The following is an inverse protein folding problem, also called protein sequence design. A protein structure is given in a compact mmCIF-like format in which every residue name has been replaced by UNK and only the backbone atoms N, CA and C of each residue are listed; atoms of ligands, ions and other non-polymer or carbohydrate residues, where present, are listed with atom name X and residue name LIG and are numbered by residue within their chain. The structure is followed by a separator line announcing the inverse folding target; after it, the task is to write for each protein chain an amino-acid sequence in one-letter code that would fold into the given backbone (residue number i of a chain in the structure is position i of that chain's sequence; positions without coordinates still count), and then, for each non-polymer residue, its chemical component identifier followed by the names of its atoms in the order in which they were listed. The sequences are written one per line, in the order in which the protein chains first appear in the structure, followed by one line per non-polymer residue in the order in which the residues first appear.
data_IF_881124167260
#
_entry.id   IF_881124167260
#
_cell.length_a   1.000
_cell.length_b   1.000
_cell.length_c   1.000
_cell.angle_alpha   90.00
_cell.angle_beta   90.00
_cell.angle_gamma   90.00
#
_symmetry.space_group_name_H-M   'P 1'
#
loop_
_entity.id
_entity.type
_entity.pdbx_description
1 polymer ?
#
# COMPACT_ATOMS: atom_id res chain seq x y z
N UNK A 1 -19.21 -46.16 20.66
CA UNK A 1 -19.57 -45.16 20.01
C UNK A 1 -18.02 -44.02 20.19
N UNK A 2 -17.94 -43.63 19.05
CA UNK A 2 -16.54 -42.75 19.60
C UNK A 2 -17.23 -41.39 19.03
N UNK A 3 -17.49 -40.45 20.21
CA UNK A 3 -17.51 -39.12 20.08
C UNK A 3 -16.32 -38.79 19.28
N UNK A 4 -16.81 -37.64 18.29
CA UNK A 4 -16.39 -36.60 17.04
C UNK A 4 -16.15 -35.48 17.94
N UNK A 5 -14.96 -35.21 18.49
CA UNK A 5 -14.92 -33.72 18.89
C UNK A 5 -14.12 -32.88 17.55
N UNK A 6 -15.08 -32.18 16.99
CA UNK A 6 -14.64 -30.93 15.91
C UNK A 6 -14.32 -30.28 16.98
N UNK A 7 -12.71 -29.80 16.88
CA UNK A 7 -12.06 -29.22 17.18
C UNK A 7 -11.97 -28.23 16.32
N UNK A 8 -13.00 -26.71 16.33
CA UNK A 8 -13.12 -25.64 15.52
C UNK A 8 -11.89 -25.28 16.03
N UNK A 9 -10.37 -25.23 15.23
CA UNK A 9 -9.38 -24.56 15.64
C UNK A 9 -9.26 -22.59 15.90
N UNK A 10 -9.80 -22.10 16.80
CA UNK A 10 -9.75 -20.78 17.14
C UNK A 10 -8.34 -20.06 16.65
N UNK A 11 -8.56 -19.41 15.35
CA UNK A 11 -8.04 -18.53 14.92
C UNK A 11 -7.54 -18.08 15.51
N UNK A 12 -5.91 -17.98 16.48
CA UNK A 12 -5.54 -16.90 17.23
C UNK A 12 -4.92 -15.90 15.98
N UNK A 13 -5.32 -14.61 16.73
CA UNK A 13 -5.31 -12.95 16.76
C UNK A 13 -3.92 -13.01 16.34
N UNK A 14 -3.32 -13.77 16.24
CA UNK A 14 -1.54 -13.30 15.37
C UNK A 14 -0.96 -13.78 14.59
N UNK A 15 -1.71 -14.20 13.17
CA UNK A 15 -1.88 -14.59 12.05
C UNK A 15 -2.64 -14.25 11.28
N UNK A 16 -2.78 -12.38 11.19
CA UNK A 16 -3.37 -11.90 10.03
C UNK A 16 -2.49 -10.63 10.05
N UNK A 17 -2.76 -10.86 8.24
CA UNK A 17 -1.62 -9.93 7.78
C UNK A 17 -2.51 -8.62 6.77
N UNK A 18 -2.28 -7.58 6.82
CA UNK A 18 -2.95 -6.57 6.01
C UNK A 18 -2.13 -6.15 4.70
N UNK A 19 -2.59 -6.78 3.57
CA UNK A 19 -1.62 -6.08 2.62
C UNK A 19 -2.30 -4.52 2.14
N UNK A 20 -1.15 -3.83 2.45
CA UNK A 20 -1.84 -2.44 2.46
C UNK A 20 -1.72 -1.91 1.02
N UNK A 21 -1.51 -2.64 -0.16
CA UNK A 21 -1.34 -1.88 -1.48
C UNK A 21 -1.61 -3.14 -2.63
N UNK A 22 -2.66 -3.27 -2.80
CA UNK A 22 -3.08 -4.69 -4.19
C UNK A 22 -3.70 -4.44 -5.16
N UNK A 23 -3.82 -4.52 -6.53
CA UNK A 23 -4.45 -4.01 -7.59
C UNK A 23 -5.28 -5.18 -7.95
N UNK A 24 -5.24 -6.18 -7.39
CA UNK A 24 -6.26 -7.12 -7.16
C UNK A 24 -7.35 -7.72 -8.25
N UNK A 25 -8.12 -6.43 -8.59
CA UNK A 25 -9.18 -5.95 -9.65
C UNK A 25 -8.79 -5.97 -11.43
N UNK A 26 -7.25 -5.45 -11.06
CA UNK A 26 -6.67 -4.96 -12.40
C UNK A 26 -7.02 -6.95 -13.31
N UNK A 27 -7.20 -6.25 -15.11
CA UNK A 27 -7.51 -7.17 -15.61
C UNK A 27 -6.22 -8.75 -15.63
N UNK A 28 -5.15 -8.49 -15.26
CA UNK A 28 -4.17 -9.39 -15.13
C UNK A 28 -4.66 -10.54 -14.41
N UNK A 29 -5.73 -10.20 -13.41
CA UNK A 29 -6.72 -11.24 -12.51
C UNK A 29 -7.72 -11.97 -13.23
N UNK A 30 -8.55 -11.89 -14.29
CA UNK A 30 -9.82 -11.89 -14.67
C UNK A 30 -10.32 -13.41 -14.24
N UNK A 31 -8.87 -14.08 -15.29
CA UNK A 31 -9.17 -15.24 -15.45
C UNK A 31 -9.31 -16.39 -13.78
N UNK A 32 -8.41 -15.53 -12.94
CA UNK A 32 -8.47 -16.02 -11.75
C UNK A 32 -8.64 -15.38 -10.16
N UNK A 33 -8.90 -14.28 -9.98
CA UNK A 33 -9.39 -13.37 -9.04
C UNK A 33 -9.88 -13.88 -7.61
N UNK A 34 -11.17 -14.99 -8.12
CA UNK A 34 -11.46 -15.53 -7.10
C UNK A 34 -10.51 -16.61 -6.35
N UNK A 35 -9.64 -17.28 -6.75
CA UNK A 35 -9.04 -18.19 -6.56
C UNK A 35 -7.81 -17.68 -5.72
N UNK A 36 -7.30 -16.27 -6.55
CA UNK A 36 -6.39 -15.34 -5.82
C UNK A 36 -7.02 -14.74 -3.78
N UNK A 37 -8.12 -14.40 -4.22
CA UNK A 37 -8.42 -14.15 -2.85
C UNK A 37 -8.81 -15.01 -1.62
N UNK A 38 -8.75 -16.29 -2.27
CA UNK A 38 -9.24 -17.36 -1.18
C UNK A 38 -7.53 -17.91 -1.21
N UNK A 39 -6.31 -18.10 -2.07
CA UNK A 39 -4.80 -18.58 -1.83
C UNK A 39 -4.43 -17.55 -0.71
N UNK A 40 -4.79 -15.97 -0.82
CA UNK A 40 -4.56 -15.33 0.27
C UNK A 40 -5.09 -15.29 1.27
N UNK A 41 -6.10 -15.42 1.92
CA UNK A 41 -6.80 -15.79 3.11
C UNK A 41 -6.06 -16.89 3.34
N UNK A 42 -6.05 -18.09 2.50
CA UNK A 42 -5.05 -18.87 3.21
C UNK A 42 -3.70 -19.31 3.31
N UNK A 43 -3.41 -18.31 2.94
CA UNK A 43 -2.19 -17.63 3.46
C UNK A 43 -1.76 -16.99 4.63
N UNK A 44 -3.32 -16.53 5.30
CA UNK A 44 -3.01 -15.66 6.56
C UNK A 44 -3.50 -13.86 6.29
N UNK A 45 -3.09 -13.72 4.75
CA UNK A 45 -3.86 -12.30 4.57
C UNK A 45 -5.71 -12.08 4.34
N UNK A 46 -5.83 -11.31 4.94
CA UNK A 46 -7.35 -10.81 5.76
C UNK A 46 -7.67 -9.74 5.44
N UNK A 47 -6.88 -8.81 5.18
CA UNK A 47 -7.07 -7.58 4.54
C UNK A 47 -6.37 -7.13 2.92
N UNK A 48 -7.48 -6.69 2.28
CA UNK A 48 -6.40 -6.22 1.07
C UNK A 48 -6.85 -4.59 0.55
N UNK A 49 -6.15 -3.84 1.03
CA UNK A 49 -6.28 -2.22 0.36
C UNK A 49 -6.28 -1.63 -1.08
N UNK A 50 -7.01 -1.45 -1.77
CA UNK A 50 -7.13 -1.54 -3.18
C UNK A 50 -6.91 0.14 -3.62
N UNK A 51 -6.01 0.81 -3.96
CA UNK A 51 -5.79 1.98 -4.72
C UNK A 51 -6.41 2.07 -5.63
N UNK A 52 -7.04 3.59 -5.88
CA UNK A 52 -7.61 3.86 -7.34
C UNK A 52 -6.32 4.48 -7.68
N UNK A 53 -6.33 4.12 -9.25
CA UNK A 53 -5.33 4.69 -10.11
C UNK A 53 -6.05 5.88 -10.62
N UNK A 54 -7.02 5.75 -11.63
CA UNK A 54 -7.97 6.54 -12.23
C UNK A 54 -9.60 5.94 -12.58
N UNK A 55 -10.34 6.73 -13.45
CA UNK A 55 -12.03 6.42 -13.22
C UNK A 55 -11.69 4.93 -13.77
N UNK A 56 -11.05 4.67 -14.77
CA UNK A 56 -11.27 3.82 -15.47
C UNK A 56 -10.84 2.64 -14.28
N UNK A 57 -10.30 2.62 -13.39
CA UNK A 57 -9.85 1.57 -12.50
C UNK A 57 -11.43 1.31 -11.52
N UNK A 58 -12.23 2.32 -11.19
CA UNK A 58 -13.21 2.73 -10.47
C UNK A 58 -14.31 1.41 -10.38
N UNK A 59 -14.93 1.05 -11.57
CA UNK A 59 -15.61 0.21 -11.52
C UNK A 59 -15.19 -1.16 -11.08
N UNK A 60 -13.61 -1.97 -11.25
CA UNK A 60 -13.15 -2.71 -11.10
C UNK A 60 -13.15 -3.11 -9.46
N UNK A 61 -12.25 -1.82 -9.25
CA UNK A 61 -11.80 -2.00 -7.87
C UNK A 61 -13.50 -2.07 -6.78
N UNK A 62 -14.68 -1.19 -6.90
CA UNK A 62 -15.64 -1.33 -6.57
C UNK A 62 -16.45 -2.97 -6.44
N UNK A 63 -16.54 -3.24 -7.83
CA UNK A 63 -17.02 -4.59 -8.11
C UNK A 63 -16.40 -5.53 -6.99
N UNK A 64 -14.80 -5.67 -7.20
CA UNK A 64 -14.06 -6.71 -5.90
C UNK A 64 -14.64 -6.41 -4.78
N UNK A 65 -14.57 -5.01 -4.38
CA UNK A 65 -14.95 -4.52 -2.55
C UNK A 65 -16.18 -5.09 -2.61
N UNK A 66 -17.77 -4.74 -3.58
CA UNK A 66 -18.36 -5.49 -2.83
C UNK A 66 -18.78 -7.15 -3.41
N UNK A 67 -17.88 -8.03 -3.77
CA UNK A 67 -17.93 -9.42 -3.83
C UNK A 67 -17.48 -9.94 -2.57
N UNK A 68 -16.18 -8.95 -2.01
CA UNK A 68 -15.50 -9.65 -0.65
C UNK A 68 -15.46 -7.83 0.20
N UNK A 69 -16.56 -7.56 1.00
CA UNK A 69 -16.76 -6.76 1.61
C UNK A 69 -16.04 -6.87 3.00
N UNK A 70 -15.88 -7.92 3.71
CA UNK A 70 -15.01 -8.62 4.67
C UNK A 70 -13.39 -8.53 4.22
N UNK A 71 -13.26 -8.50 3.28
CA UNK A 71 -11.51 -8.43 2.92
C UNK A 71 -11.22 -6.86 2.34
N UNK A 72 -12.00 -6.48 1.55
CA UNK A 72 -11.49 -5.34 0.27
C UNK A 72 -11.83 -4.36 0.84
N UNK A 73 -10.59 -3.19 1.45
CA UNK A 73 -11.00 -1.72 1.38
C UNK A 73 -10.72 -0.93 -0.01
N UNK A 74 -11.40 0.16 -0.43
CA UNK A 74 -11.12 0.83 -1.34
C UNK A 74 -10.37 2.05 -0.69
N UNK A 75 -9.77 2.71 -1.81
CA UNK A 75 -9.47 3.88 -1.71
C UNK A 75 -9.82 4.88 -2.97
N UNK A 76 -9.23 5.95 -2.59
CA UNK A 76 -9.68 7.15 -3.99
C UNK A 76 -8.64 8.22 -3.97
N UNK A 77 -8.24 8.59 -5.13
CA UNK A 77 -7.58 9.45 -5.79
C UNK A 77 -6.93 9.39 -7.26
N UNK A 78 -5.79 9.62 -7.78
CA UNK A 78 -5.22 9.99 -9.21
C UNK A 78 -3.86 9.91 -8.95
N UNK A 79 -3.32 8.87 -9.79
CA UNK A 79 -2.33 8.10 -9.76
C UNK A 79 -1.45 9.30 -10.67
N UNK A 80 -0.27 9.90 -10.34
CA UNK A 80 0.75 10.60 -11.47
C UNK A 80 0.90 10.38 -12.57
N UNK A 81 1.03 8.69 -13.32
CA UNK A 81 0.75 9.02 -14.46
C UNK A 81 -0.75 9.02 -15.22
N UNK A 82 -1.26 9.06 -14.29
CA UNK A 82 -2.29 9.78 -15.12
C UNK A 82 -3.04 11.33 -14.88
N UNK A 83 -2.16 11.58 -14.65
CA UNK A 83 -2.22 13.12 -14.34
C UNK A 83 -1.58 14.37 -15.73
N UNK A 84 -2.89 15.04 -16.37
CA UNK A 84 -2.83 15.50 -17.54
C UNK A 84 -3.20 16.87 -17.67
N UNK A 85 -3.70 17.59 -18.69
CA UNK A 85 -3.76 19.34 -18.38
C UNK A 85 -5.19 19.44 -17.59
N UNK A 86 -5.91 18.20 -17.26
CA UNK A 86 -7.56 18.45 -17.26
C UNK A 86 -7.56 17.64 -15.84
N UNK A 87 -6.00 17.61 -15.16
CA UNK A 87 -6.49 16.33 -13.77
C UNK A 87 -7.53 16.91 -12.95
N UNK A 88 -7.24 18.35 -13.44
CA UNK A 88 -9.02 18.67 -11.82
C UNK A 88 -10.10 18.48 -12.14
N UNK A 89 -10.74 18.37 -13.50
CA UNK A 89 -11.63 18.00 -13.69
C UNK A 89 -11.98 16.31 -13.46
N UNK A 90 -10.59 15.65 -14.00
CA UNK A 90 -10.94 13.96 -13.77
C UNK A 90 -11.09 14.04 -12.56
N UNK A 91 -10.06 14.79 -11.68
CA UNK A 91 -10.55 14.56 -9.73
C UNK A 91 -11.89 15.00 -9.39
N UNK A 92 -12.46 16.12 -9.68
CA UNK A 92 -13.20 16.53 -8.81
C UNK A 92 -14.76 15.67 -9.31
N UNK A 93 -14.66 14.71 -10.78
CA UNK A 93 -15.39 13.55 -11.34
C UNK A 93 -15.53 12.40 -10.35
N UNK A 94 -14.70 12.20 -9.55
CA UNK A 94 -13.88 10.70 -8.80
C UNK A 94 -14.60 10.71 -7.13
N UNK A 95 -14.44 12.05 -6.89
CA UNK A 95 -14.08 12.27 -5.19
C UNK A 95 -15.29 11.17 -4.78
N UNK A 96 -16.69 11.41 -5.26
CA UNK A 96 -18.13 11.29 -5.01
C UNK A 96 -18.42 9.36 -5.36
N UNK A 97 -17.51 9.20 -6.29
CA UNK A 97 -17.41 7.53 -6.83
C UNK A 97 -17.43 6.56 -6.08
N UNK A 98 -16.15 6.73 -5.36
CA UNK A 98 -16.27 6.24 -3.87
C UNK A 98 -16.54 5.48 -2.96
N UNK A 99 -17.00 4.80 -1.90
CA UNK A 99 -18.18 5.28 -1.07
C UNK A 99 -17.10 5.14 0.14
N UNK A 100 -16.67 5.49 1.14
CA UNK A 100 -16.36 5.35 2.35
C UNK A 100 -14.70 4.79 2.08
N UNK A 101 -13.67 5.86 1.71
CA UNK A 101 -12.75 5.27 1.19
C UNK A 101 -12.14 5.38 2.73
N UNK A 102 -10.98 4.77 2.38
CA UNK A 102 -10.19 4.15 3.45
C UNK A 102 -8.93 5.42 3.91
N UNK A 103 -8.94 5.97 2.39
CA UNK A 103 -7.38 6.52 2.41
C UNK A 103 -7.97 7.31 1.49
N UNK A 104 -6.58 8.42 0.78
CA UNK A 104 -6.62 8.98 -0.40
C UNK A 104 -5.10 8.42 -1.09
N UNK A 105 -5.55 7.36 -1.96
CA UNK A 105 -4.28 7.01 -2.67
C UNK A 105 -5.08 6.19 -4.00
N UNK A 106 -4.44 6.17 -5.18
CA UNK A 106 -2.57 6.39 -4.40
C UNK A 106 -2.46 7.41 -5.62
N UNK A 107 -1.64 8.65 -4.62
CA UNK A 107 -1.52 9.72 -5.35
C UNK A 107 0.27 10.00 -4.84
N UNK A 108 0.59 11.38 -5.98
CA UNK A 108 1.89 11.27 -5.24
C UNK A 108 2.89 12.45 -6.95
N UNK A 109 3.74 11.89 -6.86
CA UNK A 109 5.02 12.16 -8.02
C UNK A 109 5.19 10.89 -8.58
N UNK A 110 5.49 10.95 -10.50
CA UNK A 110 6.12 9.98 -11.60
C UNK A 110 7.05 11.04 -12.06
N UNK A 111 8.16 11.26 -11.99
CA UNK A 111 9.25 11.91 -13.15
C UNK A 111 10.29 10.50 -13.46
N UNK A 112 9.96 9.34 -13.88
CA UNK A 112 10.35 8.26 -14.46
C UNK A 112 10.08 7.95 -15.94
N UNK A 113 8.54 8.35 -16.08
CA UNK A 113 8.48 7.54 -17.32
C UNK A 113 7.61 8.86 -18.29
N UNK A 114 7.28 9.77 -17.63
CA UNK A 114 6.78 10.91 -18.43
C UNK A 114 7.00 12.05 -17.47
N UNK A 115 7.93 13.29 -17.67
CA UNK A 115 8.07 13.96 -17.21
C UNK A 115 7.04 15.76 -17.72
N UNK A 116 6.28 15.83 -18.59
CA UNK A 116 5.74 16.29 -19.27
C UNK A 116 5.15 17.23 -18.62
N UNK A 117 3.75 16.56 -17.43
CA UNK A 117 3.14 17.20 -16.81
C UNK A 117 3.62 17.28 -15.30
N UNK A 118 4.97 17.29 -15.54
CA UNK A 118 5.74 17.63 -13.90
C UNK A 118 4.93 18.60 -13.13
N UNK A 119 4.26 19.42 -13.22
CA UNK A 119 3.78 20.54 -13.01
C UNK A 119 2.63 20.23 -11.99
N UNK A 120 1.71 19.66 -13.08
CA UNK A 120 0.05 19.06 -13.08
C UNK A 120 0.22 18.54 -12.11
N UNK A 121 1.21 17.03 -12.30
CA UNK A 121 1.49 16.50 -11.51
C UNK A 121 1.47 17.10 -9.89
N UNK A 122 2.56 17.91 -9.46
CA UNK A 122 2.57 18.66 -8.24
C UNK A 122 1.46 19.23 -7.71
N UNK A 123 1.00 20.35 -8.70
CA UNK A 123 -0.30 20.46 -8.32
C UNK A 123 -1.36 19.81 -7.93
N UNK A 124 -1.51 18.20 -8.81
CA UNK A 124 -2.83 17.34 -8.65
C UNK A 124 -2.38 17.08 -7.06
N UNK A 125 -1.07 16.56 -6.63
CA UNK A 125 -0.73 16.36 -5.67
C UNK A 125 -0.71 16.82 -4.36
N UNK A 126 -0.83 18.41 -4.71
CA UNK A 126 -1.24 18.90 -3.19
C UNK A 126 -2.57 19.37 -3.34
N UNK A 127 -3.19 19.36 -4.27
CA UNK A 127 -4.78 19.29 -4.06
C UNK A 127 -4.97 17.89 -3.54
N UNK A 128 -4.60 16.72 -3.45
CA UNK A 128 -4.98 15.42 -2.77
C UNK A 128 -4.39 16.08 -1.30
N UNK A 129 -3.52 16.27 -1.26
CA UNK A 129 -2.94 16.08 -0.08
C UNK A 129 -4.43 17.49 0.60
N UNK A 130 -4.65 18.37 0.34
CA UNK A 130 -5.73 19.48 0.97
C UNK A 130 -7.23 18.50 1.17
N UNK A 131 -7.22 17.67 0.25
CA UNK A 131 -8.57 16.73 0.51
C UNK A 131 -8.17 15.57 1.12
N UNK A 132 -7.00 14.72 1.57
CA UNK A 132 -7.05 13.84 2.73
C UNK A 132 -6.92 14.77 3.86
N UNK A 133 -6.70 15.97 3.98
CA UNK A 133 -7.02 16.71 5.44
C UNK A 133 -8.38 16.55 5.83
N UNK A 134 -8.89 17.28 4.26
CA UNK A 134 -10.53 17.60 4.75
C UNK A 134 -11.41 16.79 5.05
N UNK A 135 -11.57 15.43 4.73
CA UNK A 135 -11.69 14.14 4.62
C UNK A 135 -11.43 13.36 5.85
N UNK A 136 -10.15 13.56 6.63
CA UNK A 136 -9.50 12.90 7.92
C UNK A 136 -9.14 11.83 7.37
N UNK A 137 -8.35 11.59 6.26
CA UNK A 137 -7.76 9.95 5.76
C UNK A 137 -6.39 10.02 5.53
N UNK A 138 -5.70 9.29 5.76
CA UNK A 138 -4.37 9.02 5.30
C UNK A 138 -4.35 8.78 4.25
N UNK A 139 -2.92 9.36 3.50
CA UNK A 139 -2.22 9.40 1.86
C UNK A 139 -1.66 7.93 1.52
N UNK A 140 -1.52 7.35 0.47
CA UNK A 140 -0.90 6.42 0.67
C UNK A 140 -0.02 7.05 -1.54
N UNK A 141 1.67 7.19 -0.99
CA UNK A 141 1.79 7.87 -1.75
C UNK A 141 3.06 7.41 -2.40
N UNK A 142 2.57 7.74 -3.84
CA UNK A 142 3.64 6.73 -5.10
C UNK A 142 4.37 7.84 -5.27
N UNK A 143 5.97 7.39 -5.42
CA UNK A 143 6.91 8.47 -5.65
C UNK A 143 8.16 7.48 -6.34
N UNK A 144 8.28 8.05 -7.58
CA UNK A 144 9.55 7.75 -8.18
C UNK A 144 10.17 8.63 -9.24
N UNK A 145 11.76 8.70 -8.94
CA UNK A 145 12.30 10.09 -9.18
C UNK A 145 12.60 11.33 -8.91
N UNK A 146 10.75 11.57 -7.93
CA UNK A 146 10.55 12.55 -7.79
C UNK A 146 10.67 13.39 -6.10
N UNK A 147 11.67 12.39 -5.33
CA UNK A 147 11.97 12.64 -3.74
C UNK A 147 12.24 14.36 -3.42
N UNK A 148 12.87 15.31 -3.89
CA UNK A 148 12.80 16.29 -3.60
C UNK A 148 11.25 17.30 -3.91
N UNK A 149 11.10 17.26 -5.06
CA UNK A 149 9.71 17.86 -5.33
C UNK A 149 8.77 17.29 -4.04
N UNK A 150 8.23 15.69 -4.03
CA UNK A 150 7.47 15.33 -3.32
C UNK A 150 7.68 15.91 -1.59
N UNK A 151 8.93 15.64 -1.45
CA UNK A 151 9.12 16.24 0.10
C UNK A 151 8.90 18.09 0.11
N UNK A 152 9.14 18.59 -0.57
CA UNK A 152 9.05 20.11 -1.00
C UNK A 152 7.40 20.38 -0.95
N UNK A 153 6.57 19.40 -1.42
CA UNK A 153 4.89 19.37 -1.57
C UNK A 153 4.49 19.41 -0.16
N UNK A 154 5.16 17.95 0.47
CA UNK A 154 4.17 17.76 1.88
C UNK A 154 4.80 18.72 2.88
N UNK A 155 6.42 19.50 2.77
CA UNK A 155 6.73 20.91 3.83
C UNK A 155 5.12 21.57 4.14
N UNK A 156 5.33 21.60 2.95
CA UNK A 156 3.69 22.94 2.81
C UNK A 156 2.42 22.24 3.46
N UNK A 157 2.64 21.76 3.13
CA UNK A 157 1.27 21.16 3.89
C UNK A 157 1.68 20.28 5.95
N UNK A 158 3.06 20.44 6.34
CA UNK A 158 3.11 19.62 7.34
C UNK A 158 2.72 20.35 8.61
N UNK A 159 2.13 21.46 8.83
CA UNK A 159 1.25 22.35 10.07
C UNK A 159 -0.12 21.14 9.80
N UNK A 160 -0.85 20.32 9.04
CA UNK A 160 -1.86 19.97 8.72
C UNK A 160 -1.88 18.56 9.34
N UNK A 161 -1.25 18.24 9.89
CA UNK A 161 -1.08 16.88 10.81
C UNK A 161 -1.22 15.61 9.68
N UNK A 162 -0.72 15.74 8.83
CA UNK A 162 -0.30 14.99 7.73
C UNK A 162 -0.23 13.10 8.12
N UNK A 163 -0.78 11.99 7.63
CA UNK A 163 -0.76 11.26 8.15
C UNK A 163 -0.65 10.04 6.83
N UNK A 164 -0.09 8.82 6.66
CA UNK A 164 -0.01 8.34 5.52
C UNK A 164 1.20 6.82 5.39
N UNK A 165 1.25 6.54 3.96
CA UNK A 165 2.64 5.80 3.82
C UNK A 165 3.25 6.02 2.61
N UNK A 166 4.46 5.95 2.92
CA UNK A 166 5.24 5.86 1.62
C UNK A 166 5.12 4.94 1.02
N UNK A 167 4.41 4.45 -0.28
CA UNK A 167 4.63 2.88 -0.92
C UNK A 167 5.28 2.64 -1.63
N UNK A 168 5.37 1.44 -1.62
CA UNK A 168 6.79 0.89 -2.23
C UNK A 168 8.09 1.62 -2.29
N UNK A 169 8.25 1.52 -0.75
CA UNK A 169 9.09 2.57 -0.54
C UNK A 169 11.20 1.09 -0.54
N UNK A 170 11.83 2.08 -1.58
CA UNK A 170 13.06 1.11 -2.32
C UNK A 170 14.05 2.56 -2.05
N UNK A 171 13.78 3.21 -1.27
CA UNK A 171 14.91 4.94 -1.35
C UNK A 171 16.24 3.84 -0.20
N UNK A 172 17.28 5.07 -0.58
CA UNK A 172 18.22 5.29 0.24
C UNK A 172 17.95 5.19 1.76
N UNK A 173 19.20 5.50 2.55
CA UNK A 173 19.27 5.38 4.39
C UNK A 173 18.61 6.87 4.71
N UNK A 174 19.69 7.77 3.74
CA UNK A 174 19.11 9.42 3.70
C UNK A 174 17.45 9.83 3.18
N UNK A 175 17.08 9.23 2.08
CA UNK A 175 15.98 8.99 2.15
C UNK A 175 15.02 8.72 3.34
N UNK A 176 14.97 7.50 3.71
CA UNK A 176 14.54 7.12 4.63
C UNK A 176 14.52 8.39 6.16
N UNK A 177 15.38 8.78 6.26
CA UNK A 177 16.07 9.43 7.29
C UNK A 177 15.23 10.89 7.02
N UNK A 178 14.86 11.29 5.91
CA UNK A 178 14.21 12.50 5.92
C UNK A 178 13.28 11.97 6.15
N UNK A 179 12.45 11.11 5.32
CA UNK A 179 10.93 10.66 5.61
C UNK A 179 10.54 10.65 6.68
N UNK A 180 11.29 9.83 7.83
CA UNK A 180 10.91 9.73 9.22
C UNK A 180 10.31 10.80 9.63
N UNK A 181 10.75 12.06 9.41
CA UNK A 181 10.57 13.48 9.92
C UNK A 181 9.45 13.57 10.05
N UNK A 182 8.64 12.98 8.88
CA UNK A 182 6.90 12.84 9.19
C UNK A 182 6.15 11.84 9.89
N UNK A 183 6.23 12.41 11.03
CA UNK A 183 5.76 11.35 12.49
C UNK A 183 4.42 10.60 11.84
N UNK A 184 3.27 11.17 11.15
CA UNK A 184 2.28 10.46 10.80
C UNK A 184 2.22 9.30 9.82
N UNK A 185 3.91 9.18 8.85
CA UNK A 185 3.78 8.13 8.11
C UNK A 185 4.45 7.02 8.11
N UNK A 186 4.41 5.78 7.64
CA UNK A 186 5.03 4.70 7.68
C UNK A 186 5.44 3.99 6.02
N UNK A 187 6.22 3.17 6.36
CA UNK A 187 6.49 2.37 4.63
C UNK A 187 6.13 1.52 4.50
N UNK A 188 5.46 1.27 3.59
CA UNK A 188 5.05 0.33 2.96
C UNK A 188 6.31 -0.08 2.17
N UNK A 189 6.24 -2.11 2.51
CA UNK A 189 7.29 -2.46 2.34
C UNK A 189 7.25 -3.75 1.67
N UNK A 190 7.28 -3.78 0.47
CA UNK A 190 6.61 -5.36 -0.48
C UNK A 190 7.94 -6.11 -1.18
N UNK A 191 7.47 -6.69 -2.51
CA UNK A 191 8.52 -7.79 -2.64
C UNK A 191 10.03 -7.46 -3.06
N UNK A 192 10.19 -6.05 -3.15
CA UNK A 192 11.91 -5.61 -3.29
C UNK A 192 12.42 -5.94 -2.32
N UNK A 193 12.43 -5.99 -1.00
CA UNK A 193 12.83 -6.08 -0.01
C UNK A 193 13.65 -7.57 -0.28
N UNK A 194 13.21 -8.64 -0.76
CA UNK A 194 13.54 -9.70 -0.63
C UNK A 194 14.59 -10.01 -2.24
N UNK A 195 15.17 -9.00 -2.80
CA UNK A 195 16.02 -8.91 -4.08
C UNK A 195 17.39 -8.62 -3.87
N UNK A 196 18.16 -10.50 -4.23
CA UNK A 196 19.66 -9.77 -4.18
C UNK A 196 20.26 -8.92 -4.05
N UNK A 197 20.30 -8.10 -5.03
CA UNK A 197 20.73 -7.01 -5.33
C UNK A 197 20.35 -5.49 -4.84
N UNK A 198 18.88 -5.46 -3.86
CA UNK A 198 18.25 -4.73 -3.12
C UNK A 198 19.20 -4.27 -1.83
N UNK A 199 19.65 -2.83 -1.78
CA UNK A 199 20.48 -2.14 -0.26
C UNK A 199 18.92 -2.33 0.60
N UNK A 200 17.56 -2.69 0.48
CA UNK A 200 16.38 -2.19 1.25
C UNK A 200 16.74 -2.36 2.55
N UNK A 201 17.26 -4.11 2.79
CA UNK A 201 17.03 -4.66 3.78
C UNK A 201 18.53 -3.79 4.93
N UNK A 202 19.52 -3.32 4.33
CA UNK A 202 20.51 -2.34 5.03
C UNK A 202 19.69 -1.35 5.46
N UNK A 203 19.10 -0.55 4.39
CA UNK A 203 18.49 0.76 4.49
C UNK A 203 17.47 0.77 5.92
N UNK A 204 16.48 -0.78 5.79
CA UNK A 204 15.93 -0.71 7.15
C UNK A 204 16.17 -0.80 8.33
N UNK A 205 16.95 -1.83 8.29
CA UNK A 205 17.99 -2.21 9.89
C UNK A 205 18.69 -1.04 10.24
N UNK A 206 19.27 0.28 9.58
CA UNK A 206 19.95 1.08 10.03
C UNK A 206 18.89 2.59 10.33
N UNK A 207 17.81 2.66 9.82
CA UNK A 207 17.09 3.54 9.51
C UNK A 207 15.55 3.74 10.21
N UNK A 208 14.81 2.60 10.15
CA UNK A 208 13.39 2.44 9.76
C UNK A 208 13.02 1.24 11.43
N UNK A 209 12.03 2.14 12.12
CA UNK A 209 11.51 1.29 12.99
C UNK A 209 11.00 0.60 12.79
N UNK A 210 10.68 -0.98 13.24
CA UNK A 210 9.60 -1.67 12.62
C UNK A 210 8.23 -1.81 12.91
N UNK A 211 7.92 -0.70 14.10
CA UNK A 211 6.39 0.39 13.88
C UNK A 211 6.13 1.36 13.07
N UNK A 212 6.94 1.50 12.40
CA UNK A 212 6.80 2.51 10.97
C UNK A 212 6.79 1.70 9.98
N UNK A 213 6.53 0.60 9.99
CA UNK A 213 6.31 -0.66 8.55
C UNK A 213 5.14 -1.07 8.66
N UNK A 214 4.41 -1.33 7.49
CA UNK A 214 3.73 -2.29 6.89
C UNK A 214 3.60 -2.92 5.53
N UNK A 215 3.14 -3.67 5.24
CA UNK A 215 3.11 -4.40 4.48
C UNK A 215 2.50 -4.73 2.97
N UNK A 216 2.83 -4.91 2.06
CA UNK A 216 2.42 -4.37 0.85
C UNK A 216 2.75 -5.83 -0.35
N UNK A 217 1.79 -5.87 -1.28
CA UNK A 217 2.32 -6.55 -2.16
C UNK A 217 2.89 -5.73 -3.34
N UNK A 218 1.96 -4.66 -3.98
CA UNK A 218 1.75 -4.00 -4.98
C UNK A 218 1.53 -5.13 -6.52
N UNK A 219 1.04 -6.14 -6.00
CA UNK A 219 0.42 -7.41 -7.03
C UNK A 219 -0.41 -6.50 -7.92
N UNK A 220 -0.17 -6.49 -8.90
CA UNK A 220 0.41 -8.01 -10.03
C UNK A 220 2.14 -7.69 -10.05
N UNK A 221 2.62 -6.54 -9.79
CA UNK A 221 4.03 -6.39 -9.94
C UNK A 221 5.11 -6.59 -8.72
N UNK A 222 5.93 -6.35 -8.87
CA UNK A 222 7.10 -6.66 -7.75
C UNK A 222 7.10 -7.87 -6.95
N UNK A 223 6.75 -9.29 -7.59
CA UNK A 223 6.64 -10.22 -6.86
C UNK A 223 8.10 -10.43 -5.98
N UNK A 224 8.13 -11.35 -4.88
CA UNK A 224 8.93 -11.96 -3.80
C UNK A 224 9.69 -12.87 -4.69
N UNK A 225 11.53 -12.94 -3.96
CA UNK A 225 12.06 -14.38 -4.56
C UNK A 225 11.44 -15.02 -3.45
N UNK A 226 10.94 -16.56 -3.47
CA UNK A 226 10.88 -16.88 -5.13
C UNK A 226 10.06 -16.39 -5.90
N UNK A 227 9.39 -15.99 -6.04
CA UNK A 227 8.77 -15.93 -7.16
C UNK A 227 8.82 -14.59 -8.73
N UNK A 228 9.64 -13.73 -8.27
CA UNK A 228 10.57 -13.00 -9.45
C UNK A 228 9.99 -13.53 -10.81
N UNK A 229 9.65 -12.81 -11.49
CA UNK A 229 9.28 -12.82 -12.86
C UNK A 229 7.92 -13.54 -13.37
N UNK A 230 7.39 -13.98 -12.17
CA UNK A 230 6.04 -14.22 -11.98
C UNK A 230 5.20 -13.22 -11.96
N UNK A 231 3.69 -13.14 -12.05
CA UNK A 231 2.49 -11.96 -11.90
C UNK A 231 2.87 -12.16 -10.21
N UNK A 232 2.82 -11.07 -9.67
CA UNK A 232 2.49 -10.96 -7.82
C UNK A 232 1.01 -11.13 -7.70
N UNK A 233 1.03 -11.75 -6.11
CA UNK A 233 -0.32 -11.88 -5.60
C UNK A 233 -0.28 -11.39 -4.29
N UNK A 234 -1.37 -11.16 -3.35
CA UNK A 234 -1.40 -11.31 -1.71
C UNK A 234 -0.98 -12.07 -1.29
N UNK A 235 -1.27 -13.19 -1.81
CA UNK A 235 -0.50 -14.50 -0.64
C UNK A 235 0.95 -14.76 -0.61
N UNK A 236 1.51 -13.80 -1.38
CA UNK A 236 3.21 -13.67 -1.68
C UNK A 236 3.38 -12.56 0.12
N UNK A 237 2.53 -12.11 0.48
CA UNK A 237 2.85 -11.49 1.36
C UNK A 237 4.05 -12.02 2.26
N UNK A 238 3.68 -13.18 2.89
CA UNK A 238 4.74 -13.82 3.85
C UNK A 238 5.75 -14.60 4.17
N UNK A 239 6.32 -14.38 3.02
CA UNK A 239 7.57 -13.91 1.91
C UNK A 239 8.47 -12.59 2.43
N UNK A 240 7.37 -11.31 2.32
CA UNK A 240 8.20 -10.47 2.41
C UNK A 240 7.94 -9.96 4.02
N UNK A 241 7.18 -10.50 5.17
CA UNK A 241 6.54 -10.60 6.38
C UNK A 241 8.44 -11.36 6.58
N UNK A 242 8.45 -12.50 6.16
CA UNK A 242 9.37 -13.52 6.61
C UNK A 242 11.28 -12.85 6.51
N UNK A 243 11.10 -12.03 5.30
CA UNK A 243 12.45 -11.35 5.34
C UNK A 243 12.83 -10.26 6.37
N UNK A 244 11.55 -9.23 6.73
CA UNK A 244 11.44 -8.71 7.48
C UNK A 244 12.02 -9.23 9.25
N UNK A 245 11.66 -10.03 9.35
CA UNK A 245 11.99 -11.06 10.18
C UNK A 245 13.32 -11.70 10.61
N UNK A 246 13.75 -11.93 9.49
CA UNK A 246 15.31 -12.10 9.21
C UNK A 246 16.08 -10.77 9.19
N UNK A 247 15.49 -9.67 8.79
CA UNK A 247 16.04 -8.08 8.99
C UNK A 247 16.18 -7.78 10.45
N UNK A 248 15.06 -7.83 11.42
CA UNK A 248 15.00 -7.13 12.25
C UNK A 248 15.12 -8.33 13.44
N UNK A 249 15.40 -9.19 12.93
CA UNK A 249 16.08 -10.24 14.08
C UNK A 249 14.74 -10.58 15.25
N UNK A 250 13.42 -11.04 14.45
CA UNK A 250 12.46 -11.15 15.48
C UNK A 250 11.61 -12.35 14.73
N UNK A 251 10.26 -12.88 15.32
CA UNK A 251 9.98 -13.76 14.78
C UNK A 251 8.64 -13.26 14.27
N UNK A 252 8.43 -14.19 13.16
CA UNK A 252 7.43 -14.17 12.24
C UNK A 252 6.46 -13.26 12.61
N UNK A 253 5.69 -14.05 13.79
CA UNK A 253 4.43 -13.77 14.20
C UNK A 253 4.67 -11.91 15.02
N UNK A 254 5.64 -11.53 15.14
CA UNK A 254 5.86 -10.17 16.03
C UNK A 254 6.18 -9.21 14.71
N UNK A 255 6.74 -9.61 13.76
CA UNK A 255 6.22 -9.28 12.32
C UNK A 255 4.74 -8.55 12.12
N UNK A 256 3.84 -10.06 11.86
CA UNK A 256 2.36 -9.42 11.36
C UNK A 256 1.57 -9.13 12.87
N UNK A 257 1.98 -8.87 13.96
CA UNK A 257 1.17 -8.80 14.78
C UNK A 257 1.75 -6.60 15.05
N UNK A 258 2.99 -6.41 14.83
CA UNK A 258 3.39 -5.07 14.50
C UNK A 258 3.14 -4.00 13.11
N UNK A 259 3.12 -5.19 11.82
CA UNK A 259 2.73 -3.94 10.51
C UNK A 259 1.17 -4.47 10.66
N UNK A 260 0.49 -5.42 10.98
CA UNK A 260 -0.93 -5.32 11.11
C UNK A 260 -1.81 -4.35 11.98
N UNK A 261 -1.31 -4.31 13.35
CA UNK A 261 -1.46 -3.51 14.47
C UNK A 261 -1.17 -1.70 13.96
N UNK A 262 -0.03 -1.30 13.14
CA UNK A 262 -0.07 -0.18 12.39
C UNK A 262 -0.38 0.39 11.71
N UNK A 263 -0.98 -0.86 10.13
CA UNK A 263 -1.73 -0.60 9.28
C UNK A 263 -3.34 -0.41 9.86
N UNK A 264 -3.61 -1.18 10.67
CA UNK A 264 -5.22 -1.29 11.67
C UNK A 264 -5.35 0.37 11.97
N UNK A 265 -4.61 0.88 12.61
CA UNK A 265 -4.07 2.06 13.59
C UNK A 265 -4.40 3.71 12.39
N UNK A 266 -3.44 3.25 11.25
CA UNK A 266 -3.68 3.96 9.96
C UNK A 266 -4.85 4.67 9.97
N UNK A 267 -5.51 2.91 9.18
CA UNK A 267 -6.66 3.05 8.26
C UNK A 267 -7.69 2.97 8.81
N UNK A 268 -7.81 2.84 10.01
CA UNK A 268 -9.09 2.84 11.19
C UNK A 268 -10.15 1.77 10.63
N UNK A 269 -9.35 0.09 10.63
CA UNK A 269 -9.97 -0.74 9.44
C UNK A 269 -9.87 -1.80 10.89
#
# INVERSE_FOLDING_TARGET
MPCHSSAAKAKCLADIMIDTHTHIYEPEFDQDRDDVVKRAVEAGVDKFLLPCINQESIPGMKALAQRYPQYCHTMTGLHPEDVHADWQDVLDSMWDKVENPVAVGEVGLDFYWDDTFRKEQIDAFEYQICKSVDMDLPLVIHMRNAEPQLLDAMERHKADGLRGIFHCFGGSRESARRMMRYEGFVFGIGGVVTFRNSRLAQTLSDAVPLDRIVLETDAPYLAPVPHRGHRNEPSFLPFVAAKLAQIYNVGIAEIDNITTSTAQRLFSI
#
